data_IF_745741054351
#
_entry.id   IF_745741054351
#
_cell.length_a   1.000
_cell.length_b   1.000
_cell.length_c   1.000
_cell.angle_alpha   90.00
_cell.angle_beta   90.00
_cell.angle_gamma   90.00
#
_symmetry.space_group_name_H-M   'P 1'
#
loop_
_entity.id
_entity.type
_entity.pdbx_description
1 polymer ?
#
# COMPACT_ATOMS: atom_id res chain seq x y z
N UNK A 1 -1.65 -18.11 -17.54
CA UNK A 1 -1.07 -17.24 -18.93
C UNK A 1 0.43 -16.53 -18.85
N UNK A 2 1.29 -16.41 -19.81
CA UNK A 2 2.30 -15.46 -19.55
C UNK A 2 2.40 -14.98 -20.63
N UNK A 3 2.88 -13.53 -20.43
CA UNK A 3 2.89 -12.63 -21.30
C UNK A 3 4.14 -11.82 -21.42
N UNK A 4 5.51 -12.08 -21.95
CA UNK A 4 6.44 -11.88 -21.87
C UNK A 4 7.03 -10.70 -22.11
N UNK A 5 6.89 -10.33 -22.93
CA UNK A 5 6.86 -8.62 -23.47
C UNK A 5 5.52 -8.06 -24.27
N UNK A 6 5.09 -6.48 -24.27
CA UNK A 6 4.38 -5.99 -24.87
C UNK A 6 5.06 -4.48 -25.27
N UNK A 7 4.87 -3.82 -26.35
CA UNK A 7 5.64 -2.70 -26.65
C UNK A 7 6.03 -1.96 -25.21
N UNK A 8 7.43 -1.54 -24.66
CA UNK A 8 7.48 -0.61 -23.81
C UNK A 8 7.34 0.56 -23.30
N UNK A 9 6.52 0.85 -24.35
CA UNK A 9 5.91 2.25 -23.79
C UNK A 9 5.15 2.37 -22.68
N UNK A 10 5.08 3.14 -21.82
CA UNK A 10 4.22 3.37 -20.69
C UNK A 10 3.02 3.38 -20.80
N UNK A 11 2.08 3.61 -21.90
CA UNK A 11 1.12 3.41 -22.25
C UNK A 11 0.12 2.05 -22.61
N UNK A 12 1.60 1.18 -23.07
CA UNK A 12 0.70 -0.46 -23.10
C UNK A 12 0.15 -0.88 -21.78
N UNK A 13 -0.55 -1.87 -22.17
CA UNK A 13 -1.12 -3.01 -21.26
C UNK A 13 -1.34 -3.92 -21.59
N UNK A 14 -0.46 -4.99 -20.53
CA UNK A 14 -0.44 -6.19 -20.99
C UNK A 14 -1.79 -6.85 -21.19
N UNK A 15 -2.46 -6.78 -20.30
CA UNK A 15 -4.02 -6.94 -19.73
C UNK A 15 -4.52 -5.28 -19.78
N UNK A 16 -5.81 -5.34 -20.75
CA UNK A 16 -6.73 -4.16 -20.74
C UNK A 16 -8.12 -4.96 -20.59
N UNK A 17 -8.81 -4.77 -19.31
CA UNK A 17 -10.38 -4.73 -19.04
C UNK A 17 -10.81 -3.91 -19.47
N UNK A 18 -11.83 -3.13 -20.96
CA UNK A 18 -12.04 -2.52 -20.85
C UNK A 18 -13.64 -2.00 -20.70
N UNK A 19 -14.34 -3.34 -20.84
CA UNK A 19 -15.59 -3.62 -20.38
C UNK A 19 -15.93 -5.20 -20.02
N UNK A 20 -17.30 -5.61 -19.88
CA UNK A 20 -17.21 -7.07 -19.47
C UNK A 20 -16.35 -7.28 -17.96
N UNK A 21 -16.35 -8.87 -17.94
CA UNK A 21 -15.65 -9.34 -16.46
C UNK A 21 -14.75 -10.16 -17.10
N UNK A 22 -13.39 -9.70 -16.36
CA UNK A 22 -12.26 -10.91 -16.62
C UNK A 22 -12.30 -11.61 -15.28
N UNK A 23 -12.48 -13.08 -15.62
CA UNK A 23 -12.45 -14.47 -14.42
C UNK A 23 -10.76 -14.62 -14.54
N UNK A 24 -10.03 -14.59 -13.69
CA UNK A 24 -8.71 -15.49 -13.40
C UNK A 24 -8.71 -16.46 -12.48
N UNK A 25 -9.07 -17.72 -13.07
CA UNK A 25 -8.94 -18.94 -12.35
C UNK A 25 -7.73 -19.81 -12.37
N UNK A 26 -6.77 -19.16 -12.39
CA UNK A 26 -5.14 -19.77 -12.83
C UNK A 26 -4.39 -18.98 -12.74
N UNK A 27 -2.77 -18.99 -13.46
CA UNK A 27 -1.58 -18.10 -12.83
C UNK A 27 -1.37 -17.13 -14.30
N UNK A 28 -1.23 -16.08 -13.69
CA UNK A 28 -1.22 -15.08 -15.01
C UNK A 28 0.54 -14.67 -14.78
N UNK A 29 1.07 -14.18 -15.22
CA UNK A 29 2.34 -14.34 -15.22
C UNK A 29 3.01 -12.87 -16.04
N UNK A 30 3.56 -11.80 -15.64
CA UNK A 30 3.67 -10.48 -16.90
C UNK A 30 4.79 -9.86 -16.70
N UNK A 31 5.99 -9.93 -17.46
CA UNK A 31 7.56 -9.13 -17.47
C UNK A 31 8.29 -9.97 -17.06
N UNK A 32 8.45 -11.20 -17.19
CA UNK A 32 9.65 -12.00 -17.28
C UNK A 32 10.84 -11.81 -18.28
N UNK A 33 10.57 -11.48 -19.24
CA UNK A 33 11.68 -11.10 -20.19
C UNK A 33 11.88 -9.70 -20.65
N UNK A 34 10.82 -8.81 -20.88
CA UNK A 34 11.29 -7.56 -21.22
C UNK A 34 9.88 -6.89 -20.93
N UNK A 35 10.47 -5.32 -20.51
CA UNK A 35 9.53 -4.20 -19.35
C UNK A 35 7.92 -4.15 -20.77
N UNK A 36 7.00 -3.98 -19.33
CA UNK A 36 6.18 -3.86 -20.34
C UNK A 36 5.18 -2.37 -19.79
N UNK A 37 4.39 -1.57 -20.58
CA UNK A 37 4.11 -0.50 -19.66
C UNK A 37 3.28 -0.81 -18.05
N UNK A 38 1.51 -1.22 -18.32
CA UNK A 38 0.96 -1.34 -17.38
C UNK A 38 0.93 -3.30 -17.61
N UNK A 39 0.78 -3.68 -16.04
CA UNK A 39 0.61 -4.87 -16.28
C UNK A 39 -0.71 -5.03 -16.03
N UNK A 40 -1.68 -5.42 -15.48
CA UNK A 40 -2.83 -5.44 -15.11
C UNK A 40 -4.13 -4.24 -14.91
N UNK A 41 -4.70 -3.67 -16.62
CA UNK A 41 -5.11 -2.22 -16.40
C UNK A 41 -6.59 -2.55 -16.88
N UNK A 42 -7.32 -2.23 -15.65
CA UNK A 42 -8.93 -2.29 -15.16
C UNK A 42 -9.93 -1.42 -15.37
N UNK A 43 -10.60 -1.14 -16.36
CA UNK A 43 -11.85 -0.47 -16.14
C UNK A 43 -13.15 -1.05 -15.94
N UNK A 44 -13.06 -2.06 -15.84
CA UNK A 44 -14.67 -2.70 -15.34
C UNK A 44 -14.26 -4.07 -14.66
N UNK A 45 -15.44 -4.84 -14.17
CA UNK A 45 -15.11 -6.36 -13.67
C UNK A 45 -13.79 -7.04 -13.62
N UNK A 46 -12.88 -6.96 -12.78
CA UNK A 46 -12.01 -8.36 -12.66
C UNK A 46 -11.59 -9.26 -11.47
N UNK A 47 -11.69 -10.30 -11.68
CA UNK A 47 -11.47 -11.43 -10.46
C UNK A 47 -10.71 -11.63 -10.24
N UNK A 48 -9.80 -12.06 -9.09
CA UNK A 48 -9.06 -12.80 -9.39
C UNK A 48 -8.85 -14.21 -8.19
N UNK A 49 -9.72 -15.11 -8.66
CA UNK A 49 -10.57 -15.99 -7.80
C UNK A 49 -9.44 -16.84 -6.55
N UNK A 50 -10.15 -17.42 -5.48
CA UNK A 50 -9.71 -18.20 -4.70
C UNK A 50 -8.36 -19.23 -5.17
N UNK A 51 -7.76 -19.14 -5.16
CA UNK A 51 -6.39 -20.31 -5.47
C UNK A 51 -5.55 -19.70 -7.21
N UNK A 52 -6.01 -18.91 -7.29
CA UNK A 52 -5.52 -17.99 -8.45
C UNK A 52 -4.05 -16.87 -8.27
N UNK A 53 -3.45 -16.77 -9.12
CA UNK A 53 -2.00 -15.97 -9.18
C UNK A 53 -1.95 -14.62 -9.90
N UNK A 54 -1.06 -14.08 -9.58
CA UNK A 54 -0.83 -12.82 -10.63
C UNK A 54 0.59 -12.39 -10.29
N UNK A 55 1.08 -12.39 -11.24
CA UNK A 55 2.64 -12.17 -10.72
C UNK A 55 3.08 -11.01 -11.67
N UNK A 56 3.54 -10.38 -11.55
CA UNK A 56 4.17 -9.17 -12.31
C UNK A 56 5.45 -8.47 -11.97
N UNK A 57 6.11 -8.50 -12.91
CA UNK A 57 7.59 -7.92 -12.40
C UNK A 57 7.48 -7.07 -13.97
N UNK A 58 9.02 -5.68 -13.68
CA UNK A 58 9.84 -5.25 -15.20
C UNK A 58 8.34 -4.58 -15.84
N UNK A 59 7.46 -3.98 -14.83
CA UNK A 59 7.01 -2.92 -15.66
C UNK A 59 7.57 -1.49 -15.32
N UNK A 60 6.82 -0.20 -16.64
CA UNK A 60 7.32 0.90 -16.65
C UNK A 60 6.14 1.61 -16.07
N UNK A 61 5.14 1.31 -15.82
CA UNK A 61 3.51 1.85 -15.44
C UNK A 61 3.55 1.35 -13.99
N UNK A 62 1.79 1.34 -13.79
CA UNK A 62 1.28 0.59 -13.05
C UNK A 62 1.20 -1.25 -13.06
N UNK A 63 1.95 -1.93 -12.18
CA UNK A 63 1.77 -3.22 -11.99
C UNK A 63 0.27 -3.80 -11.98
N UNK A 64 -0.78 -3.49 -11.12
CA UNK A 64 -2.24 -3.24 -11.01
C UNK A 64 -2.75 -2.38 -10.90
N UNK A 65 -3.69 -1.85 -11.69
CA UNK A 65 -3.87 -0.52 -11.54
C UNK A 65 -5.88 -1.07 -11.87
N UNK A 66 -6.85 -0.34 -11.51
CA UNK A 66 -7.77 0.03 -11.36
C UNK A 66 -8.48 1.21 -11.31
N UNK A 67 -9.09 1.43 -12.45
CA UNK A 67 -9.60 2.92 -13.21
C UNK A 67 -10.16 3.32 -13.73
N UNK A 68 -11.34 4.41 -13.34
CA UNK A 68 -12.72 4.90 -13.66
C UNK A 68 -13.74 4.18 -12.23
N UNK A 69 -15.06 4.47 -12.33
CA UNK A 69 -16.03 4.61 -11.77
C UNK A 69 -16.71 2.94 -11.90
N UNK A 70 -16.25 2.46 -13.03
CA UNK A 70 -16.86 0.90 -13.52
C UNK A 70 -15.72 -0.09 -13.16
N UNK A 71 -14.86 0.28 -12.64
CA UNK A 71 -13.63 -0.68 -12.03
C UNK A 71 -13.91 -1.34 -10.72
N UNK A 72 -14.45 -2.46 -10.45
CA UNK A 72 -14.32 -3.48 -9.68
C UNK A 72 -13.35 -4.47 -9.67
N UNK A 73 -12.36 -4.18 -9.13
CA UNK A 73 -10.81 -5.16 -8.89
C UNK A 73 -11.48 -6.10 -7.71
N UNK A 74 -11.26 -7.42 -7.83
CA UNK A 74 -11.79 -7.98 -6.75
C UNK A 74 -10.53 -9.06 -6.74
N UNK A 75 -10.13 -9.15 -5.29
CA UNK A 75 -9.11 -10.85 -5.42
C UNK A 75 -9.39 -10.95 -3.98
N UNK A 76 -9.47 -12.28 -3.81
CA UNK A 76 -9.27 -13.45 -3.49
C UNK A 76 -8.31 -14.41 -3.15
N UNK A 77 -7.31 -14.28 -4.58
CA UNK A 77 -6.31 -15.16 -4.25
C UNK A 77 -4.99 -14.63 -4.21
N UNK A 78 -3.62 -14.56 -4.78
CA UNK A 78 -2.58 -14.00 -4.47
C UNK A 78 -2.25 -12.87 -5.44
N UNK A 79 -1.46 -11.73 -5.61
CA UNK A 79 -0.91 -11.14 -6.09
C UNK A 79 0.57 -10.71 -5.64
N UNK A 80 1.36 -10.74 -6.71
CA UNK A 80 3.13 -10.89 -6.22
C UNK A 80 3.61 -9.75 -7.20
N UNK A 81 4.14 -8.61 -6.92
CA UNK A 81 4.27 -7.28 -7.87
C UNK A 81 6.28 -6.93 -7.16
N UNK A 82 6.83 -7.27 -8.40
CA UNK A 82 8.50 -6.64 -8.08
C UNK A 82 9.66 -7.41 -7.56
N UNK A 83 8.57 -9.25 -7.70
CA UNK A 83 9.66 -9.85 -6.77
C UNK A 83 11.28 -10.27 -7.74
N UNK A 84 10.94 -10.51 -8.49
CA UNK A 84 12.47 -10.38 -9.52
C UNK A 84 13.19 -9.11 -9.56
N UNK A 85 12.09 -8.29 -10.09
CA UNK A 85 12.65 -6.67 -11.02
C UNK A 85 12.18 -5.71 -10.48
N UNK A 86 12.43 -4.36 -10.26
CA UNK A 86 12.16 -3.15 -10.36
C UNK A 86 10.70 -2.76 -11.09
N UNK A 87 9.77 -2.25 -10.44
CA UNK A 87 8.29 -1.58 -11.19
C UNK A 87 8.40 -0.20 -11.17
N UNK A 88 7.56 -0.02 -12.41
CA UNK A 88 7.79 1.88 -12.43
C UNK A 88 7.21 2.88 -11.41
N UNK A 89 5.68 3.29 -11.56
CA UNK A 89 5.51 4.20 -11.03
C UNK A 89 4.16 3.04 -9.38
N UNK A 90 3.24 2.08 -9.84
CA UNK A 90 3.10 1.98 -9.26
C UNK A 90 2.62 -0.06 -8.51
N UNK A 91 2.69 -0.36 -7.48
CA UNK A 91 2.48 -1.66 -7.36
C UNK A 91 0.71 -1.83 -7.72
N UNK A 92 0.26 -1.55 -6.67
CA UNK A 92 -1.26 -1.19 -7.04
C UNK A 92 -2.02 0.08 -7.07
N UNK A 93 -2.53 0.39 -7.95
CA UNK A 93 -2.66 1.80 -8.16
C UNK A 93 -4.85 1.50 -8.37
N UNK A 94 -5.32 2.58 -7.42
CA UNK A 94 -7.00 2.71 -7.34
C UNK A 94 -7.25 3.92 -7.71
N UNK A 95 -7.79 4.61 -8.55
CA UNK A 95 -7.90 6.00 -9.45
C UNK A 95 -9.37 6.07 -9.75
N UNK A 96 -9.79 7.19 -9.87
CA UNK A 96 -10.78 7.66 -10.28
C UNK A 96 -12.13 7.25 -9.92
N UNK A 97 -12.52 7.09 -8.91
CA UNK A 97 -13.40 6.69 -8.34
C UNK A 97 -14.37 5.18 -7.99
N UNK A 98 -12.77 4.40 -8.38
CA UNK A 98 -12.48 2.62 -9.13
C UNK A 98 -12.82 2.11 -7.49
N UNK A 99 -13.07 1.44 -7.46
CA UNK A 99 -13.36 -0.07 -6.07
C UNK A 99 -12.24 -1.30 -6.49
N UNK A 100 -11.35 -1.64 -5.01
CA UNK A 100 -10.80 -2.12 -5.16
C UNK A 100 -10.91 -3.19 -3.76
N UNK A 101 -11.10 -4.60 -3.86
CA UNK A 101 -11.21 -5.25 -2.91
C UNK A 101 -10.30 -6.17 -2.63
N UNK A 102 -9.38 -6.64 -1.64
CA UNK A 102 -8.84 -7.80 -1.30
C UNK A 102 -9.24 -8.26 -0.13
N UNK A 103 -9.87 -9.42 -0.43
CA UNK A 103 -10.45 -10.60 0.48
C UNK A 103 -9.65 -11.19 1.13
N UNK A 104 -10.51 -11.72 2.52
CA UNK A 104 -9.91 -11.98 3.66
C UNK A 104 -9.21 -13.58 3.03
N UNK A 105 -9.51 -14.17 1.87
CA UNK A 105 -7.91 -15.07 1.81
C UNK A 105 -6.57 -14.45 0.33
N UNK A 106 -7.14 -13.77 -0.13
CA UNK A 106 -6.61 -12.43 -0.82
C UNK A 106 -5.46 -11.94 -0.07
N UNK A 107 -4.05 -12.09 -0.62
CA UNK A 107 -2.91 -11.82 -0.64
C UNK A 107 -2.26 -10.75 -2.10
N UNK A 108 -1.78 -9.80 -1.04
CA UNK A 108 -0.85 -8.64 -1.97
C UNK A 108 0.35 -8.79 -1.34
N UNK A 109 1.37 -8.91 -2.21
CA UNK A 109 3.02 -8.43 -1.87
C UNK A 109 3.28 -7.62 -3.27
N UNK A 110 3.93 -6.18 -2.64
CA UNK A 110 4.47 -5.41 -3.49
C UNK A 110 6.08 -5.09 -2.84
N UNK A 111 6.73 -5.00 -3.43
CA UNK A 111 8.58 -5.68 -3.72
C UNK A 111 8.81 -4.13 -4.57
N UNK A 112 10.32 -3.95 -4.48
CA UNK A 112 10.74 -2.97 -5.66
C UNK A 112 9.65 -1.90 -6.49
N UNK A 113 8.80 -1.44 -5.69
CA UNK A 113 8.05 0.18 -6.41
C UNK A 113 9.55 1.19 -6.08
N UNK A 114 10.66 1.31 -6.58
CA UNK A 114 11.14 2.15 -6.11
C UNK A 114 12.34 2.97 -7.39
N UNK A 115 11.93 2.94 -8.40
CA UNK A 115 12.60 3.67 -9.88
C UNK A 115 12.06 4.97 -9.62
N UNK A 116 11.59 5.65 -8.99
CA UNK A 116 11.19 6.98 -8.88
C UNK A 116 11.05 7.18 -6.89
N UNK A 117 11.27 8.23 -6.88
CA UNK A 117 11.41 8.68 -5.19
C UNK A 117 9.50 8.83 -5.43
N UNK A 118 8.64 9.17 -6.16
CA UNK A 118 7.24 9.38 -6.19
C UNK A 118 6.93 7.69 -6.26
N UNK A 119 7.73 6.83 -6.29
CA UNK A 119 6.84 5.56 -6.75
C UNK A 119 6.39 5.07 -5.98
N UNK A 120 4.91 4.15 -5.56
CA UNK A 120 4.21 3.54 -4.29
C UNK A 120 3.87 2.20 -4.49
N UNK A 121 4.36 1.57 -3.50
CA UNK A 121 3.70 0.26 -3.25
C UNK A 121 2.21 -0.10 -3.62
N UNK A 122 1.28 0.79 -2.80
CA UNK A 122 -0.07 1.03 -3.18
C UNK A 122 -0.06 2.59 -2.83
N UNK A 123 -1.18 2.96 -4.35
CA UNK A 123 -1.69 4.20 -4.43
C UNK A 123 -2.78 3.92 -4.38
N UNK A 124 -3.82 4.54 -3.44
CA UNK A 124 -5.06 4.83 -3.48
C UNK A 124 -5.28 6.60 -3.93
N UNK A 125 -5.71 6.87 -4.84
CA UNK A 125 -5.77 7.90 -5.70
C UNK A 125 -6.91 8.75 -5.53
N UNK A 126 -6.81 10.07 -5.55
CA UNK A 126 -8.32 11.04 -5.66
C UNK A 126 -9.53 10.04 -6.43
N UNK A 127 -10.80 10.04 -4.96
CA UNK A 127 -12.30 9.07 -5.52
C UNK A 127 -11.80 7.69 -5.10
N UNK A 128 -10.90 6.99 -5.53
CA UNK A 128 -10.58 5.75 -4.87
C UNK A 128 -10.73 5.24 -3.81
N UNK A 129 -11.46 3.79 -3.55
CA UNK A 129 -12.13 3.14 -2.26
C UNK A 129 -11.36 1.69 -2.29
N UNK A 130 -10.47 1.85 -1.34
CA UNK A 130 -9.68 0.60 -0.57
C UNK A 130 -10.27 -0.40 0.29
N UNK A 131 -11.02 -1.69 0.05
CA UNK A 131 -11.57 -2.36 1.06
C UNK A 131 -10.43 -3.51 1.07
N UNK A 132 -9.58 -3.66 2.52
CA UNK A 132 -8.70 -5.39 2.22
C UNK A 132 -8.93 -5.57 4.16
N UNK A 133 -9.62 -6.72 3.51
CA UNK A 133 -10.04 -7.88 4.29
C UNK A 133 -8.70 -8.77 4.76
N UNK A 134 -8.04 -9.29 3.59
CA UNK A 134 -7.07 -9.91 3.41
C UNK A 134 -5.62 -9.37 4.02
N UNK A 135 -4.65 -9.91 3.64
CA UNK A 135 -3.25 -9.91 3.46
C UNK A 135 -2.55 -8.57 2.87
N UNK A 136 -2.00 -7.76 3.12
CA UNK A 136 -0.80 -6.67 1.91
C UNK A 136 0.46 -6.79 2.56
N UNK A 137 1.49 -7.14 2.02
CA UNK A 137 3.02 -7.01 2.13
C UNK A 137 3.40 -6.25 1.43
N UNK A 138 4.13 -5.14 1.63
CA UNK A 138 4.79 -4.60 1.12
C UNK A 138 6.37 -3.88 1.65
N UNK A 139 7.76 -4.49 1.09
CA UNK A 139 9.21 -4.24 1.02
C UNK A 139 9.36 -5.09 1.94
N UNK A 140 9.04 -6.84 1.73
CA UNK A 140 9.64 -7.80 2.54
C UNK A 140 11.04 -8.38 2.18
N UNK A 141 10.76 -7.86 0.88
CA UNK A 141 12.41 -8.36 0.08
C UNK A 141 13.14 -7.35 -0.41
N UNK A 142 12.56 -6.32 -0.71
CA UNK A 142 12.84 -4.73 -1.56
C UNK A 142 12.32 -3.57 -0.98
N UNK A 143 12.63 -2.76 -0.73
CA UNK A 143 11.84 -1.72 -0.50
C UNK A 143 10.99 -0.92 -1.99
N UNK A 144 9.63 -0.19 -1.20
CA UNK A 144 9.29 1.05 -1.86
C UNK A 144 9.56 1.92 -1.61
N UNK A 145 9.28 2.99 -2.41
CA UNK A 145 9.76 4.78 -2.00
C UNK A 145 9.07 4.95 -1.48
N UNK A 146 7.53 4.89 -1.88
CA UNK A 146 6.61 4.81 -0.43
C UNK A 146 5.29 4.35 -0.58
N UNK A 147 5.94 2.99 0.44
CA UNK A 147 4.86 1.93 0.35
C UNK A 147 3.60 2.28 0.58
N UNK A 148 2.88 3.04 1.56
CA UNK A 148 1.67 3.20 0.92
C UNK A 148 1.43 4.79 0.90
N UNK A 149 0.52 4.93 -0.53
CA UNK A 149 -0.13 6.30 -0.31
C UNK A 149 -1.55 6.85 -0.06
N UNK A 150 -2.40 7.30 0.26
CA UNK A 150 -3.61 7.34 0.10
C UNK A 150 -3.76 8.80 0.10
N UNK A 151 -5.02 9.09 -0.97
CA UNK A 151 -5.43 10.48 -1.20
C UNK A 151 -6.65 10.48 -1.21
N UNK A 152 -6.97 9.57 -0.67
CA UNK A 152 -8.83 9.31 -0.63
C UNK A 152 -9.38 7.88 0.31
N UNK A 153 -10.74 7.06 0.15
CA UNK A 153 -10.71 6.19 1.15
C UNK A 153 -10.29 4.92 1.27
N UNK A 154 -9.15 4.19 2.71
CA UNK A 154 -9.07 3.33 2.54
C UNK A 154 -9.41 2.70 3.82
N UNK A 155 -10.15 1.34 3.44
CA UNK A 155 -10.47 0.29 4.54
C UNK A 155 -9.88 -0.30 4.90
N UNK A 156 -8.82 -0.68 6.27
CA UNK A 156 -8.50 -1.97 6.77
C UNK A 156 -9.16 -2.71 7.54
N UNK A 157 -10.14 -3.41 6.98
CA UNK A 157 -11.55 -4.21 8.00
C UNK A 157 -11.02 -4.46 8.90
N UNK A 158 -11.56 -5.40 9.70
CA UNK A 158 -11.07 -6.13 10.96
C UNK A 158 -10.46 -7.51 11.05
N UNK A 159 -10.39 -7.83 9.76
CA UNK A 159 -9.17 -9.55 9.07
C UNK A 159 -8.52 -9.01 8.54
N UNK A 160 -8.50 -7.67 8.27
CA UNK A 160 -7.32 -7.27 7.00
C UNK A 160 -5.94 -6.97 8.01
N UNK A 161 -4.61 -7.28 6.93
CA UNK A 161 -3.36 -7.28 7.93
C UNK A 161 -2.44 -6.70 6.63
N UNK A 162 -2.05 -5.76 7.27
CA UNK A 162 -1.26 -4.78 6.29
C UNK A 162 0.31 -4.86 7.21
N UNK A 163 1.33 -5.43 6.80
CA UNK A 163 2.63 -5.39 7.13
C UNK A 163 3.81 -4.54 6.02
N UNK A 164 4.50 -3.56 6.92
CA UNK A 164 5.14 -2.95 5.73
C UNK A 164 6.55 -3.20 6.29
N UNK A 165 7.42 -3.55 5.34
CA UNK A 165 8.61 -3.87 6.45
C UNK A 165 10.16 -2.95 5.95
N UNK A 166 10.00 -2.21 4.83
CA UNK A 166 10.92 -1.27 4.16
C UNK A 166 10.39 -0.46 3.13
N UNK A 167 10.59 0.94 3.24
CA UNK A 167 10.39 1.97 2.70
C UNK A 167 11.54 3.15 3.09
N UNK A 168 11.58 4.10 1.61
CA UNK A 168 12.33 5.29 1.55
C UNK A 168 11.87 6.86 2.63
N UNK A 169 10.28 6.62 2.31
CA UNK A 169 9.76 7.85 2.92
C UNK A 169 8.75 8.16 3.77
N UNK A 170 7.77 7.56 3.78
CA UNK A 170 6.48 7.36 4.94
C UNK A 170 5.89 5.78 4.33
N UNK A 171 5.91 4.91 5.94
CA UNK A 171 5.21 4.07 5.46
C UNK A 171 3.76 3.73 5.09
N UNK A 172 2.92 4.89 5.70
CA UNK A 172 1.94 5.02 5.48
C UNK A 172 1.78 6.38 5.45
N UNK A 173 1.48 7.19 4.12
CA UNK A 173 1.39 8.70 3.55
C UNK A 173 -0.36 9.05 3.23
N UNK A 174 -1.33 9.83 4.29
CA UNK A 174 -1.89 10.40 3.79
C UNK A 174 -1.82 11.78 3.65
N UNK A 175 -2.82 12.11 2.76
CA UNK A 175 -2.41 13.69 1.95
C UNK A 175 -4.36 13.67 1.18
N UNK A 176 -4.27 14.94 0.36
CA UNK A 176 -5.60 15.48 -0.40
C UNK A 176 -6.60 14.78 1.04
N UNK A 177 -7.24 15.30 1.77
CA UNK A 177 -7.58 14.81 2.70
C UNK A 177 -8.66 13.73 2.88
N UNK A 178 -7.73 12.99 2.76
CA UNK A 178 -7.93 11.04 2.50
C UNK A 178 -8.29 10.70 4.12
N UNK A 179 -8.92 9.88 3.91
CA UNK A 179 -9.75 8.89 5.48
C UNK A 179 -9.30 7.93 5.24
N UNK A 180 -8.57 7.18 6.23
CA UNK A 180 -7.93 6.02 6.29
C UNK A 180 -8.60 5.55 7.63
N UNK A 181 -9.74 4.22 7.25
CA UNK A 181 -9.53 3.06 8.88
C UNK A 181 -9.02 2.42 8.96
N UNK A 182 -8.93 2.45 9.95
CA UNK A 182 -8.02 0.98 10.64
C UNK A 182 -8.96 -0.15 11.58
N UNK A 183 -9.56 -1.15 11.10
CA UNK A 183 -10.35 -2.07 12.10
C UNK A 183 -9.24 -3.10 12.67
N UNK A 184 -8.33 -3.22 11.34
CA UNK A 184 -7.26 -4.48 11.54
C UNK A 184 -6.23 -4.24 11.95
N UNK A 185 -4.95 -5.06 11.84
CA UNK A 185 -3.74 -5.56 12.06
C UNK A 185 -2.73 -4.56 11.22
N UNK A 186 -1.83 -3.57 11.40
CA UNK A 186 -0.55 -2.79 10.56
C UNK A 186 0.09 -2.73 11.28
N UNK A 187 1.39 -3.37 11.04
CA UNK A 187 3.00 -4.01 11.30
C UNK A 187 3.94 -2.98 10.53
N UNK A 188 4.71 -2.18 11.07
CA UNK A 188 5.60 -1.38 10.71
C UNK A 188 7.10 -1.61 10.96
N UNK A 189 7.49 -2.23 10.34
CA UNK A 189 9.45 -2.18 10.69
C UNK A 189 9.62 -3.44 11.41
N UNK A 190 8.82 -4.62 10.78
CA UNK A 190 8.78 -6.07 11.91
C UNK A 190 9.84 -6.67 11.60
N UNK A 191 10.70 -6.42 10.39
CA UNK A 191 12.02 -7.46 9.76
C UNK A 191 13.02 -6.32 9.22
N UNK A 192 12.94 -4.76 8.92
CA UNK A 192 14.29 -3.65 9.30
C UNK A 192 13.70 -2.27 9.62
N UNK A 193 14.33 -1.63 9.81
CA UNK A 193 13.78 0.28 9.43
C UNK A 193 12.66 0.49 8.16
N UNK A 194 11.94 0.76 8.72
CA UNK A 194 10.83 1.04 7.28
C UNK A 194 10.83 2.88 7.92
N UNK A 195 11.04 3.09 6.53
CA UNK A 195 10.44 4.70 6.25
C UNK A 195 11.48 6.03 6.90
N UNK A 196 11.58 7.02 6.63
CA UNK A 196 11.80 8.11 7.74
C UNK A 196 10.51 8.59 8.31
N UNK A 197 9.52 8.17 8.31
CA UNK A 197 7.79 8.01 8.97
C UNK A 197 7.35 7.23 9.16
N UNK A 198 6.78 6.40 10.03
CA UNK A 198 5.69 4.99 9.89
C UNK A 198 4.34 5.77 9.30
N UNK A 199 3.55 6.69 10.03
CA UNK A 199 1.97 7.03 9.78
C UNK A 199 2.44 8.88 9.56
N UNK A 200 2.19 9.21 8.41
CA UNK A 200 2.24 10.44 8.31
C UNK A 200 1.12 10.63 7.62
N UNK A 201 0.42 12.02 8.27
CA UNK A 201 -1.18 12.36 8.06
C UNK A 201 -0.62 14.32 8.05
N UNK A 202 -0.59 14.27 6.62
CA UNK A 202 -1.19 15.82 5.91
C UNK A 202 -2.78 15.89 5.36
N UNK A 203 -1.78 17.20 4.87
CA UNK A 203 -3.61 17.82 3.79
C UNK A 203 -4.58 17.51 4.61
N UNK A 204 -4.85 17.80 5.72
CA UNK A 204 -6.31 17.68 6.47
C UNK A 204 -6.62 16.79 6.85
N UNK A 205 -5.32 15.32 5.94
CA UNK A 205 -6.09 13.59 6.16
C UNK A 205 -6.37 13.03 7.31
N UNK A 206 -7.28 12.40 7.92
CA UNK A 206 -8.05 11.52 8.34
C UNK A 206 -6.98 10.18 8.66
N UNK A 207 -6.35 9.80 9.97
CA UNK A 207 -6.32 8.07 10.72
C UNK A 207 -7.47 8.08 11.51
N UNK A 208 -7.71 6.90 11.21
CA UNK A 208 -8.48 6.38 12.19
C UNK A 208 -8.96 5.39 12.95
N UNK A 209 -7.89 4.92 13.47
CA UNK A 209 -7.95 3.26 14.44
C UNK A 209 -8.88 3.08 15.42
N UNK A 210 -10.10 2.68 14.77
CA UNK A 210 -10.81 1.95 15.46
C UNK A 210 -10.50 0.68 16.76
N UNK A 211 -11.71 0.75 17.47
CA UNK A 211 -11.50 0.15 18.94
C UNK A 211 -10.74 -1.48 18.39
N UNK A 212 -10.94 -2.26 17.51
CA UNK A 212 -10.44 -3.27 16.82
C UNK A 212 -9.08 -3.53 16.33
N UNK A 213 -9.16 -2.25 16.19
CA UNK A 213 -7.73 -2.04 15.15
C UNK A 213 -6.71 -2.07 15.71
N UNK A 214 -5.38 -2.30 15.27
CA UNK A 214 -4.12 -2.83 15.96
C UNK A 214 -2.97 -1.82 15.43
N UNK A 215 -2.11 -1.16 15.72
CA UNK A 215 -1.42 -0.46 15.20
C UNK A 215 0.33 -0.79 15.76
N UNK A 216 1.39 -1.81 14.99
CA UNK A 216 2.68 -1.90 15.52
C UNK A 216 3.39 -0.84 14.98
N UNK A 217 4.12 -0.25 15.14
CA UNK A 217 5.42 0.48 14.81
C UNK A 217 6.65 0.24 15.49
N UNK A 218 7.39 -0.91 15.08
CA UNK A 218 8.37 -1.27 15.57
C UNK A 218 10.18 -0.32 15.04
N UNK A 219 10.05 -0.57 14.00
CA UNK A 219 11.66 0.03 13.28
C UNK A 219 11.06 1.16 12.44
N UNK A 220 11.37 2.52 12.19
CA UNK A 220 11.56 3.24 11.86
C UNK A 220 13.44 3.56 10.81
N UNK A 221 13.58 4.35 9.87
CA UNK A 221 15.08 4.78 9.70
C UNK A 221 15.34 5.59 10.48
N UNK A 222 16.49 5.63 11.66
CA UNK A 222 17.00 6.89 12.25
C UNK A 222 17.06 7.52 11.68
N UNK A 223 17.15 8.80 10.61
CA UNK A 223 17.28 10.24 10.66
C UNK A 223 16.99 10.61 11.86
N UNK A 224 17.88 12.09 12.23
CA UNK A 224 17.56 13.10 13.42
C UNK A 224 16.03 13.46 13.26
N UNK A 225 15.29 13.88 12.46
CA UNK A 225 14.17 13.72 12.24
C UNK A 225 13.03 12.97 11.97
N UNK A 226 13.44 11.89 12.24
CA UNK A 226 11.87 10.70 11.75
C UNK A 226 11.76 10.47 12.80
N UNK A 227 9.98 10.42 12.58
CA UNK A 227 9.13 10.25 13.56
C UNK A 227 8.42 8.55 13.43
N UNK A 228 7.58 7.85 14.51
CA UNK A 228 6.40 6.82 14.36
C UNK A 228 5.05 7.46 13.87
N UNK A 229 4.36 8.54 14.31
CA UNK A 229 3.87 9.10 13.69
C UNK A 229 4.06 10.62 13.48
N UNK A 230 3.84 11.23 12.40
CA UNK A 230 3.80 12.73 12.14
C UNK A 230 2.88 13.37 11.90
N UNK A 231 2.47 14.23 12.43
CA UNK A 231 0.72 14.92 12.22
C UNK A 231 1.05 16.22 12.05
N UNK A 232 1.66 17.11 10.86
CA UNK A 232 2.30 18.61 10.54
C UNK A 232 0.86 19.26 10.14
N UNK A 233 -0.34 18.41 9.85
CA UNK A 233 -1.89 18.97 9.30
C UNK A 233 -2.77 17.99 9.37
N UNK A 234 -3.56 17.49 9.95
CA UNK A 234 -4.68 16.92 9.85
C UNK A 234 -4.72 15.56 11.10
N UNK A 235 -5.78 14.94 11.18
CA UNK A 235 -6.12 14.03 12.84
C UNK A 235 -6.12 12.59 12.67
N UNK A 236 -5.59 12.50 14.15
CA UNK A 236 -5.33 11.06 14.69
C UNK A 236 -6.86 10.87 15.34
N UNK A 237 -7.15 9.98 15.25
CA UNK A 237 -8.92 9.58 16.01
C UNK A 237 -7.94 8.21 16.52
N UNK A 238 -7.43 7.63 17.44
CA UNK A 238 -7.62 6.39 18.42
C UNK A 238 -8.46 5.87 19.10
N UNK A 239 -8.89 4.79 18.98
CA UNK A 239 -10.26 4.04 19.70
C UNK A 239 -9.58 2.06 19.88
N UNK A 240 -8.32 1.73 19.16
CA UNK A 240 -7.98 0.80 19.17
C UNK A 240 -6.50 0.90 20.30
N UNK A 241 -5.26 -0.43 19.58
CA UNK A 241 -4.15 0.06 20.34
C UNK A 241 -3.15 0.33 19.27
N UNK A 242 -1.96 1.24 19.53
CA UNK A 242 -1.14 1.83 18.86
C UNK A 242 0.26 1.67 19.88
N UNK A 243 1.00 0.59 19.63
CA UNK A 243 1.72 0.24 20.33
C UNK A 243 3.54 1.10 19.33
N UNK A 244 4.31 1.21 20.32
CA UNK A 244 5.35 2.26 19.58
C UNK A 244 6.69 1.36 19.85
N UNK A 245 7.82 0.66 19.38
CA UNK A 245 9.34 0.57 19.83
C UNK A 245 9.02 -0.71 20.69
N UNK A 246 8.36 -2.13 19.80
CA UNK A 246 8.45 -3.27 20.49
C UNK A 246 9.88 -4.08 20.46
N UNK A 247 10.36 -3.50 19.38
CA UNK A 247 11.76 -3.74 18.58
C UNK A 247 12.49 -2.84 18.77
N UNK A 248 13.27 -2.69 19.33
CA UNK A 248 14.24 -1.61 19.28
C UNK A 248 15.38 -2.30 18.75
N UNK A 249 16.35 -1.06 17.94
CA UNK A 249 18.16 -1.14 17.38
C UNK A 249 18.74 -1.19 18.71
N UNK A 250 19.47 -2.18 18.93
CA UNK A 250 20.40 -2.23 19.83
C UNK A 250 21.71 -1.38 18.93
N UNK A 251 22.48 -0.46 19.46
CA UNK A 251 23.62 0.46 19.41
C UNK A 251 23.07 1.58 18.44
N UNK A 252 23.25 2.58 18.96
CA UNK A 252 24.57 3.02 19.42
C UNK A 252 24.19 4.27 20.15
N UNK A 253 24.63 5.13 21.43
CA UNK A 253 24.33 5.85 22.65
C UNK A 253 23.98 7.74 22.04
N UNK A 254 22.52 7.93 21.46
CA UNK A 254 22.47 9.49 21.33
C UNK A 254 20.99 9.06 20.89
N UNK A 255 19.91 9.71 21.66
CA UNK A 255 18.92 10.12 21.36
C UNK A 255 17.23 9.25 21.90
N UNK A 256 17.61 9.44 23.20
CA UNK A 256 15.89 9.51 23.51
C UNK A 256 14.62 9.63 22.74
N UNK A 257 14.00 8.42 23.11
CA UNK A 257 12.65 8.26 22.43
C UNK A 257 11.70 9.48 22.72
N UNK A 258 11.89 10.22 22.21
CA UNK A 258 11.47 12.06 21.95
C UNK A 258 9.73 10.93 21.37
N UNK A 259 8.58 10.48 22.17
CA UNK A 259 7.33 10.46 21.99
C UNK A 259 6.30 11.93 21.71
N UNK A 260 6.85 12.53 21.32
CA UNK A 260 5.88 13.46 20.92
C UNK A 260 4.75 13.55 20.42
N UNK A 261 3.73 12.92 21.58
CA UNK A 261 2.47 13.09 21.23
C UNK A 261 1.41 14.64 21.40
N UNK A 262 1.58 15.15 20.25
CA UNK A 262 0.73 16.89 20.03
C UNK A 262 -0.53 16.10 20.17
N UNK A 263 -0.91 16.45 21.32
CA UNK A 263 -2.53 16.64 21.49
C UNK A 263 -2.96 17.47 20.99
N UNK A 264 -3.54 17.54 19.66
CA UNK A 264 -4.60 19.09 19.68
C UNK A 264 -5.77 19.34 20.97
N UNK A 265 -5.36 20.84 20.92
CA UNK A 265 -6.15 21.88 21.84
C UNK A 265 -7.68 21.85 21.68
N UNK A 266 -8.25 20.97 22.55
CA UNK A 266 -9.58 20.52 21.44
C UNK A 266 -10.07 20.83 23.16
N UNK A 267 -11.07 21.85 23.82
CA UNK A 267 -11.58 21.99 25.06
C UNK A 267 -12.80 21.14 25.58
N UNK A 268 -12.27 20.68 26.21
CA UNK A 268 -13.12 19.89 27.32
C UNK A 268 -14.57 20.61 27.69
N UNK A 269 -15.89 19.79 27.25
CA UNK A 269 -17.12 20.78 28.08
C UNK A 269 -16.92 20.81 29.74
#
# INVERSE_FOLDING_TARGET
MTINRVNGFWWSRAISVVLGVFNNSGSIQIGNIASCGYGVYVEDDFNNNAGASIHVDNISGAAVVCHYTTCHFQNWGNIVIGNSTSIGAEGVGVHNNSLFVNHSSGTITVNRANIHWYSAGVRNSAGGIVNNSGSINIGNVIYCSRPMVCESNFNNLATGNITINTGTYSAIELVNTSHFQNSGNIIIGNVTGSSEYGIRIDQNSTFTNNSTGDVEINRINFYWWSKAIYIPVGTLNNSGDITIGNLFYAVSAYIMMMILIILPVGTLP
#
